data_IF_461085691135
#
_entry.id   IF_461085691135
#
_cell.length_a   1.000
_cell.length_b   1.000
_cell.length_c   1.000
_cell.angle_alpha   90.00
_cell.angle_beta   90.00
_cell.angle_gamma   90.00
#
_symmetry.space_group_name_H-M   'P 1'
#
loop_
_entity.id
_entity.type
_entity.pdbx_description
1 polymer ?
#
# COMPACT_ATOMS: atom_id res chain seq x y z
N UNK A 1 -30.57 4.10 -18.04
CA UNK A 1 -30.64 4.44 -16.43
C UNK A 1 -28.78 5.09 -16.15
N UNK A 2 -28.74 6.21 -15.47
CA UNK A 2 -27.51 6.72 -15.91
C UNK A 2 -26.57 5.92 -14.79
N UNK A 3 -25.50 5.43 -14.73
CA UNK A 3 -24.30 4.75 -13.78
C UNK A 3 -23.19 5.83 -13.37
N UNK A 4 -23.31 6.28 -11.78
CA UNK A 4 -22.65 7.14 -11.94
C UNK A 4 -21.17 7.22 -12.25
N UNK A 5 -20.20 7.27 -13.33
CA UNK A 5 -18.39 7.30 -13.35
C UNK A 5 -18.18 8.65 -13.11
N UNK A 6 -17.38 8.56 -11.45
CA UNK A 6 -16.90 9.89 -11.11
C UNK A 6 -16.37 9.66 -9.63
N UNK A 7 -15.25 9.29 -8.83
CA UNK A 7 -14.93 9.50 -7.95
C UNK A 7 -13.10 8.36 -7.46
N UNK A 8 -12.33 8.54 -8.08
CA UNK A 8 -11.42 7.87 -8.17
C UNK A 8 -10.31 9.35 -8.12
N UNK A 9 -10.38 10.63 -9.11
CA UNK A 9 -9.30 11.30 -9.01
C UNK A 9 -9.90 12.15 -7.73
N UNK A 10 -10.56 12.36 -7.01
CA UNK A 10 -10.85 13.22 -5.52
C UNK A 10 -10.27 12.67 -4.94
N UNK A 11 -10.16 10.98 -4.63
CA UNK A 11 -9.12 10.46 -3.40
C UNK A 11 -7.71 10.68 -3.52
N UNK A 12 -6.84 11.05 -4.73
CA UNK A 12 -5.81 11.10 -5.20
C UNK A 12 -5.20 12.43 -4.37
N UNK A 13 -6.22 13.57 -5.03
CA UNK A 13 -5.95 15.10 -4.55
C UNK A 13 -5.81 14.88 -3.02
N UNK A 14 -6.68 14.36 -2.36
CA UNK A 14 -7.33 14.48 -1.15
C UNK A 14 -5.92 13.75 -0.64
N UNK A 15 -5.32 12.38 -0.63
CA UNK A 15 -3.92 12.08 -0.22
C UNK A 15 -2.95 13.00 -0.70
N UNK A 16 -2.52 13.19 -1.46
CA UNK A 16 -1.30 14.36 -1.88
C UNK A 16 -1.32 15.92 -0.98
N UNK A 17 -3.08 16.39 -0.91
CA UNK A 17 -3.14 17.23 0.19
C UNK A 17 -2.95 17.35 1.42
N UNK A 18 -2.96 15.67 1.77
CA UNK A 18 -2.54 15.32 2.85
C UNK A 18 -1.11 15.10 3.22
N UNK A 19 -0.43 15.36 2.30
CA UNK A 19 1.12 14.24 2.21
C UNK A 19 1.02 12.99 2.13
N UNK A 20 0.15 12.26 1.52
CA UNK A 20 0.61 10.69 1.89
C UNK A 20 0.94 10.23 0.95
N UNK A 21 2.14 9.88 1.09
CA UNK A 21 2.51 9.40 -0.36
C UNK A 21 2.95 7.83 -0.32
N UNK A 22 3.28 7.50 1.04
CA UNK A 22 4.02 5.99 1.28
C UNK A 22 3.46 5.41 2.06
N UNK A 23 3.66 3.85 2.29
CA UNK A 23 2.84 3.13 2.73
C UNK A 23 3.15 3.34 4.64
N UNK A 24 4.10 4.09 4.62
CA UNK A 24 4.50 4.68 6.47
C UNK A 24 3.31 5.43 6.95
N UNK A 25 3.42 6.37 5.98
CA UNK A 25 2.07 7.47 5.59
C UNK A 25 0.89 6.96 5.84
N UNK A 26 0.33 6.15 5.27
CA UNK A 26 -0.78 5.73 5.14
C UNK A 26 -1.27 4.56 6.67
N UNK A 27 -0.22 3.79 7.47
CA UNK A 27 -0.18 3.27 8.30
C UNK A 27 -0.59 4.41 9.61
N UNK A 28 0.49 5.39 9.25
CA UNK A 28 0.38 6.46 10.39
C UNK A 28 -1.15 7.42 10.01
N UNK A 29 -1.66 7.64 9.05
CA UNK A 29 -2.64 8.06 9.19
C UNK A 29 -4.00 7.12 9.44
N UNK A 30 -4.07 6.12 9.09
CA UNK A 30 -4.43 4.84 10.29
C UNK A 30 -4.48 4.94 11.70
N UNK A 31 -3.12 4.76 12.00
CA UNK A 31 -2.94 5.14 13.30
C UNK A 31 -3.59 6.25 14.31
N UNK A 32 -3.80 6.97 13.40
CA UNK A 32 -3.85 8.57 14.05
C UNK A 32 -5.44 8.64 13.88
N UNK A 33 -5.98 8.55 13.10
CA UNK A 33 -7.50 8.32 12.95
C UNK A 33 -8.56 7.46 13.18
N UNK A 34 -7.85 5.81 12.97
CA UNK A 34 -8.94 4.91 13.38
C UNK A 34 -9.93 4.87 12.94
N UNK A 35 -10.99 4.29 13.11
CA UNK A 35 -11.94 4.30 12.45
C UNK A 35 -12.74 5.81 11.97
N UNK A 36 -12.20 6.81 12.65
CA UNK A 36 -13.01 8.12 11.61
C UNK A 36 -12.05 8.51 10.78
N UNK A 37 -11.18 7.77 10.09
CA UNK A 37 -10.45 8.12 8.84
C UNK A 37 -11.14 8.51 7.93
N UNK A 38 -11.31 9.95 7.13
CA UNK A 38 -11.75 10.27 6.05
C UNK A 38 -11.44 9.20 4.68
N UNK A 39 -9.88 8.58 4.56
CA UNK A 39 -9.80 8.03 3.29
C UNK A 39 -10.01 6.78 3.58
N UNK A 40 -10.95 6.00 3.01
CA UNK A 40 -11.22 4.20 3.56
C UNK A 40 -10.29 3.62 3.11
N UNK A 41 -9.17 4.11 1.42
CA UNK A 41 -8.91 3.27 1.13
C UNK A 41 -8.06 4.00 0.43
N UNK A 42 -6.41 3.25 0.27
CA UNK A 42 -5.23 4.00 -0.35
C UNK A 42 -5.32 2.95 -1.38
N UNK A 43 -4.76 3.39 -3.01
CA UNK A 43 -4.06 2.35 -3.67
C UNK A 43 -2.85 2.22 -3.91
N UNK A 44 -2.04 1.38 -4.04
CA UNK A 44 0.11 1.47 -4.11
C UNK A 44 0.06 1.03 -5.11
N UNK A 45 1.46 1.03 -5.44
CA UNK A 45 2.20 -0.09 -5.85
C UNK A 45 3.34 -0.27 -5.14
N UNK A 46 4.03 -1.64 -5.47
CA UNK A 46 5.51 -1.78 -4.77
C UNK A 46 6.28 -0.37 -5.43
N UNK A 47 7.28 0.05 -4.60
CA UNK A 47 7.95 1.15 -4.35
C UNK A 47 9.48 0.53 -5.27
N UNK A 48 9.93 1.33 -6.35
CA UNK A 48 10.91 0.56 -7.43
C UNK A 48 11.94 0.01 -6.39
N UNK A 49 12.70 -0.97 -7.01
CA UNK A 49 13.75 -1.57 -6.45
C UNK A 49 14.78 -0.40 -7.44
N UNK A 50 15.74 0.08 -6.26
CA UNK A 50 17.05 0.33 -6.41
C UNK A 50 17.90 -0.72 -6.40
N UNK A 51 19.22 -0.87 -6.92
CA UNK A 51 20.23 -2.10 -6.52
C UNK A 51 20.48 -2.57 -5.92
N UNK A 52 19.79 -2.37 -4.57
CA UNK A 52 20.10 -3.03 -3.30
C UNK A 52 18.86 -2.99 -2.27
N UNK A 53 17.88 -2.38 -2.37
CA UNK A 53 17.18 -2.05 -1.52
C UNK A 53 15.47 -2.57 -2.28
N UNK A 54 15.81 -3.93 -2.50
CA UNK A 54 14.29 -4.91 -2.23
C UNK A 54 13.60 -4.91 -1.19
N UNK A 55 12.16 -4.51 -0.77
CA UNK A 55 11.48 -4.43 0.35
C UNK A 55 10.04 -4.70 -0.29
N UNK A 56 9.49 -5.62 0.01
CA UNK A 56 8.14 -6.05 -0.24
C UNK A 56 6.94 -5.22 0.38
N UNK A 57 7.42 -4.49 1.46
CA UNK A 57 6.59 -3.88 2.24
C UNK A 57 6.74 -1.97 2.06
N UNK A 58 8.15 -2.01 1.43
CA UNK A 58 7.43 -0.44 0.42
C UNK A 58 6.80 -0.24 -0.19
N UNK A 59 5.50 0.70 -0.21
CA UNK A 59 4.56 0.97 -1.34
C UNK A 59 4.37 2.17 -1.52
N UNK A 60 4.61 2.93 -2.66
CA UNK A 60 4.17 4.17 -3.11
C UNK A 60 2.52 4.42 -3.28
N UNK A 61 1.77 5.49 -3.09
CA UNK A 61 0.69 5.59 -2.97
C UNK A 61 0.21 6.09 -4.58
N UNK A 62 -0.49 5.49 -5.04
CA UNK A 62 -1.24 6.11 -6.51
C UNK A 62 -2.59 6.45 -6.45
N UNK A 63 -2.95 7.56 -7.58
CA UNK A 63 -4.02 7.33 -8.41
C UNK A 63 -5.01 6.07 -8.71
N UNK A 64 -6.61 6.01 -7.79
CA UNK A 64 -7.08 4.55 -8.35
C UNK A 64 -7.04 4.66 -9.73
N UNK A 65 -7.07 5.76 -10.54
CA UNK A 65 -7.02 6.02 -12.37
C UNK A 65 -5.60 5.34 -12.68
N UNK A 66 -4.85 4.86 -11.71
CA UNK A 66 -3.42 4.91 -12.43
C UNK A 66 -3.31 3.23 -12.39
N UNK A 67 -4.18 2.31 -11.86
CA UNK A 67 -4.05 1.04 -11.30
C UNK A 67 -5.53 0.14 -11.56
N UNK A 68 -6.53 0.88 -10.98
CA UNK A 68 -7.93 0.30 -11.50
C UNK A 68 -8.42 -0.35 -12.67
N UNK A 69 -8.69 -1.53 -12.94
CA UNK A 69 -8.95 -1.70 -14.40
C UNK A 69 -7.50 -1.94 -15.42
N UNK A 70 -6.94 -1.74 -15.35
CA UNK A 70 -5.80 -1.52 -15.92
C UNK A 70 -4.59 -3.32 -16.18
N UNK A 71 -4.97 -4.04 -15.07
CA UNK A 71 -5.02 -5.24 -15.19
C UNK A 71 -3.27 -5.54 -14.57
N UNK A 72 -2.74 -4.48 -13.67
CA UNK A 72 -1.47 -4.32 -13.35
C UNK A 72 -1.71 -4.79 -11.81
N UNK A 73 -0.32 -5.24 -11.84
CA UNK A 73 -0.02 -5.86 -10.22
C UNK A 73 -0.19 -4.45 -9.07
N UNK A 74 -1.05 -4.61 -8.23
CA UNK A 74 -1.19 -3.01 -7.01
C UNK A 74 -1.53 -3.82 -6.08
N UNK A 75 -1.50 -2.80 -4.85
CA UNK A 75 -1.80 -3.02 -3.13
C UNK A 75 -3.62 -2.25 -3.85
N UNK A 76 -3.95 -2.56 -2.33
CA UNK A 76 -4.80 -1.19 -1.29
C UNK A 76 -4.65 -1.79 -0.32
N UNK A 77 -4.50 -0.36 0.69
CA UNK A 77 -4.15 -0.11 1.78
C UNK A 77 -5.84 0.34 3.08
N UNK A 78 -6.01 -0.01 4.14
CA UNK A 78 -7.19 0.15 4.46
C UNK A 78 -6.78 -0.08 5.70
N UNK A 79 -7.82 0.47 6.86
CA UNK A 79 -7.51 0.68 8.51
C UNK A 79 -7.32 -1.05 8.68
N UNK A 80 -8.18 -1.78 7.78
CA UNK A 80 -8.44 -3.22 7.97
C UNK A 80 -7.27 -4.71 7.96
N UNK A 81 -6.50 -4.06 6.61
CA UNK A 81 -5.26 -4.42 6.04
C UNK A 81 -5.05 -4.31 4.70
N UNK A 82 -4.44 -4.71 3.94
CA UNK A 82 -3.31 -4.99 2.69
C UNK A 82 -4.10 -6.10 2.67
N UNK A 83 -4.34 -6.11 0.99
CA UNK A 83 -5.14 -6.72 -0.32
C UNK A 83 -3.63 -6.72 -1.21
N UNK A 84 -3.07 -7.54 -1.72
CA UNK A 84 -2.26 -7.53 -2.71
C UNK A 84 -3.06 -8.35 -3.94
N UNK A 85 -2.77 -7.07 -5.06
CA UNK A 85 -3.92 -7.88 -6.30
C UNK A 85 -2.90 -8.18 -7.05
N UNK A 86 -3.08 -9.09 -8.22
CA UNK A 86 -2.18 -9.78 -9.37
C UNK A 86 -2.38 -9.99 -10.47
N UNK A 87 -2.86 -9.97 -11.16
CA UNK A 87 -3.76 -10.22 -13.01
C UNK A 87 -3.41 -11.86 -12.66
N UNK A 88 -4.90 -12.40 -12.89
CA UNK A 88 -4.23 -13.70 -13.37
C UNK A 88 -4.13 -14.36 -12.01
N UNK A 89 -4.37 -13.72 -10.65
CA UNK A 89 -3.87 -14.47 -9.55
C UNK A 89 -5.44 -14.30 -8.58
N UNK A 90 -5.50 -14.99 -7.61
CA UNK A 90 -6.49 -15.12 -6.39
C UNK A 90 -5.76 -13.44 -5.28
N UNK A 91 -6.56 -12.55 -5.47
CA UNK A 91 -6.05 -12.10 -4.06
C UNK A 91 -5.70 -12.19 -3.10
N UNK A 92 -4.71 -11.59 -1.85
CA UNK A 92 -4.30 -12.28 -1.02
C UNK A 92 -4.29 -10.92 -0.24
N UNK A 93 -5.02 -11.38 0.95
CA UNK A 93 -5.93 -10.40 2.63
C UNK A 93 -4.32 -10.55 3.41
N UNK A 94 -3.83 -9.55 3.21
CA UNK A 94 -3.07 -9.36 5.05
C UNK A 94 -3.70 -8.30 6.19
N UNK A 95 -4.07 -8.97 7.36
CA UNK A 95 -4.42 -7.95 8.15
C UNK A 95 -3.26 -6.50 8.08
N UNK A 96 -3.98 -5.31 8.62
CA UNK A 96 -2.98 -4.34 8.86
C UNK A 96 -1.56 -4.66 9.74
N UNK A 97 -2.60 -5.12 11.16
CA UNK A 97 -1.34 -5.50 12.24
C UNK A 97 -0.68 -6.52 11.97
N UNK A 98 -0.97 -7.47 10.92
CA UNK A 98 -0.03 -8.73 10.61
C UNK A 98 1.09 -8.12 9.64
N UNK A 99 0.73 -6.93 8.37
CA UNK A 99 2.03 -6.40 7.38
C UNK A 99 2.72 -5.71 8.29
N UNK A 100 2.76 -4.18 9.45
CA UNK A 100 3.66 -4.30 10.21
C UNK A 100 4.17 -4.34 10.62
N UNK A 101 3.70 -5.67 11.25
CA UNK A 101 4.84 -6.80 11.76
C UNK A 101 5.88 -7.41 11.04
N UNK A 102 5.07 -7.96 9.92
CA UNK A 102 5.93 -8.83 8.83
C UNK A 102 7.26 -7.55 7.92
N UNK A 103 6.82 -6.39 8.21
CA UNK A 103 7.24 -5.44 7.62
C UNK A 103 8.76 -5.11 8.90
N UNK A 104 8.19 -5.03 10.29
CA UNK A 104 9.32 -4.75 10.97
C UNK A 104 10.25 -6.04 11.44
N UNK A 105 9.85 -7.44 11.02
CA UNK A 105 10.82 -8.33 10.89
C UNK A 105 11.24 -8.44 10.26
N UNK A 106 11.23 -8.07 8.57
CA UNK A 106 11.81 -7.93 7.27
C UNK A 106 13.34 -7.05 7.37
N UNK A 107 12.50 -5.83 8.21
CA UNK A 107 13.59 -4.98 8.59
C UNK A 107 14.55 -5.00 9.21
N UNK A 108 14.19 -5.52 10.49
CA UNK A 108 15.59 -6.43 11.50
C UNK A 108 16.47 -7.26 10.69
N UNK A 109 15.55 -7.93 9.94
CA UNK A 109 16.64 -9.44 9.62
C UNK A 109 17.77 -9.11 8.56
N UNK A 110 17.20 -7.92 7.70
CA UNK A 110 17.34 -6.84 6.41
C UNK A 110 19.09 -6.17 7.33
N UNK A 111 19.21 -5.95 8.64
CA UNK A 111 20.11 -5.85 9.72
C UNK A 111 21.30 -6.62 10.15
N UNK A 112 20.90 -7.63 10.07
CA UNK A 112 21.43 -9.17 10.50
C UNK A 112 22.89 -9.10 9.19
N UNK A 113 24.17 -9.21 9.58
CA UNK A 113 24.77 -9.52 8.53
C UNK A 113 25.21 -10.92 8.18
N UNK A 114 24.01 -11.72 9.29
CA UNK A 114 24.23 -12.86 8.44
C UNK A 114 23.03 -12.87 7.16
N UNK A 115 22.06 -12.44 7.42
CA UNK A 115 20.82 -12.55 6.28
C UNK A 115 21.28 -11.38 4.60
N UNK A 116 22.12 -10.39 4.97
CA UNK A 116 22.23 -9.98 4.04
C UNK A 116 22.70 -10.46 2.72
N UNK A 117 22.80 -11.22 2.53
CA UNK A 117 23.24 -12.53 1.35
C UNK A 117 21.91 -13.23 0.94
N UNK A 118 20.80 -12.89 1.69
CA UNK A 118 19.85 -14.35 1.19
C UNK A 118 18.37 -13.65 1.43
N UNK A 119 18.44 -12.46 1.49
CA UNK A 119 17.35 -11.61 1.66
C UNK A 119 17.46 -10.06 0.57
#
# INVERSE_FOLDING_TARGET
>A
RSGGGGSGGGMNIVAEAAGIETSNDVIEYYVSHGLSAAIKLFYSIQAPMGDSNYTPYDLLVVSKENVANKDVEHFTVSSSGVVHIRPGIQSEFTPLGEWMRDASIFNLLRQMRFFRYYL
#
